data_IF_391318755138
#
_entry.id   IF_391318755138
#
_cell.length_a   1.000
_cell.length_b   1.000
_cell.length_c   1.000
_cell.angle_alpha   90.00
_cell.angle_beta   90.00
_cell.angle_gamma   90.00
#
_symmetry.space_group_name_H-M   'P 1'
#
loop_
_entity.id
_entity.type
_entity.pdbx_description
1 polymer ?
#
# COMPACT_ATOMS: atom_id res chain seq x y z
N UNK A 1 3.61 -12.17 -22.68
CA UNK A 1 3.97 -11.24 -21.27
C UNK A 1 3.04 -10.03 -21.27
N UNK A 2 2.41 -10.15 -20.05
CA UNK A 2 0.90 -8.48 -19.82
C UNK A 2 2.14 -7.45 -19.92
N UNK A 3 1.72 -6.36 -20.28
CA UNK A 3 2.14 -5.16 -20.37
C UNK A 3 2.37 -4.52 -19.41
N UNK A 4 1.55 -4.83 -18.06
CA UNK A 4 1.74 -4.19 -16.78
C UNK A 4 2.93 -5.04 -16.04
N UNK A 5 3.41 -6.31 -16.38
CA UNK A 5 4.37 -6.76 -15.90
C UNK A 5 6.04 -6.80 -16.05
N UNK A 6 5.66 -6.04 -17.75
CA UNK A 6 7.00 -5.40 -18.33
C UNK A 6 7.21 -3.79 -17.73
N UNK A 7 5.77 -3.21 -17.35
CA UNK A 7 6.30 -1.89 -16.39
C UNK A 7 6.43 -1.84 -15.52
N UNK A 8 6.10 -2.85 -14.33
CA UNK A 8 6.71 -3.69 -12.99
C UNK A 8 8.20 -3.63 -13.27
N UNK A 9 9.07 -4.84 -14.44
CA UNK A 9 9.75 -5.17 -14.67
C UNK A 9 10.80 -4.24 -14.57
N UNK A 10 10.49 -3.36 -15.50
CA UNK A 10 11.33 -2.04 -15.85
C UNK A 10 11.36 -0.79 -15.50
N UNK A 11 10.37 -1.04 -14.16
CA UNK A 11 10.19 0.02 -13.00
C UNK A 11 10.94 0.35 -12.26
N UNK A 12 12.09 -0.60 -11.70
CA UNK A 12 13.48 -0.25 -10.86
C UNK A 12 14.55 0.23 -11.76
N UNK A 13 14.73 -0.16 -13.27
CA UNK A 13 15.16 0.65 -13.96
C UNK A 13 14.86 2.09 -14.07
N UNK A 14 14.07 2.38 -14.59
CA UNK A 14 12.91 3.98 -15.00
C UNK A 14 13.16 4.90 -13.65
N UNK A 15 12.47 4.02 -12.55
CA UNK A 15 12.36 4.96 -11.47
C UNK A 15 13.39 5.63 -10.70
N UNK A 16 14.19 5.56 -11.39
CA UNK A 16 15.94 6.60 -11.01
C UNK A 16 15.28 7.65 -11.58
N UNK A 17 14.95 7.76 -12.53
CA UNK A 17 14.88 9.51 -13.04
C UNK A 17 13.75 10.03 -11.96
N UNK A 18 12.61 9.29 -11.46
CA UNK A 18 11.51 10.36 -10.98
C UNK A 18 12.40 10.42 -9.54
N UNK A 19 12.74 9.45 -9.08
CA UNK A 19 13.48 9.72 -7.50
C UNK A 19 14.85 10.68 -7.43
N UNK A 20 14.85 10.55 -8.31
CA UNK A 20 16.18 11.61 -8.34
C UNK A 20 15.63 12.84 -8.92
N UNK A 21 14.71 13.04 -9.46
CA UNK A 21 13.76 14.78 -9.52
C UNK A 21 13.49 15.02 -8.22
N UNK A 22 12.86 14.32 -7.54
CA UNK A 22 12.37 14.64 -6.18
C UNK A 22 13.82 14.17 -5.13
N UNK A 23 15.10 14.40 -5.28
CA UNK A 23 16.17 13.82 -4.24
C UNK A 23 15.61 12.73 -3.41
N UNK A 24 14.81 11.64 -3.71
CA UNK A 24 14.07 10.38 -2.96
C UNK A 24 15.76 9.88 -3.01
N UNK A 25 16.34 8.69 -2.13
CA UNK A 25 17.19 7.96 -2.30
C UNK A 25 16.76 6.71 -2.66
N UNK A 26 17.24 6.13 -4.00
CA UNK A 26 16.73 5.22 -4.13
C UNK A 26 17.05 3.92 -3.61
N UNK A 27 16.22 3.69 -2.21
CA UNK A 27 16.93 2.61 -1.67
C UNK A 27 15.38 2.28 -0.89
N UNK A 28 14.78 0.93 -1.03
CA UNK A 28 13.42 0.87 -0.80
C UNK A 28 12.93 0.45 0.31
N UNK A 29 13.16 1.61 1.39
CA UNK A 29 13.24 2.12 2.50
C UNK A 29 11.83 2.50 3.57
N UNK A 30 11.63 2.76 4.08
CA UNK A 30 10.44 3.10 5.42
C UNK A 30 10.69 4.67 5.06
N UNK A 31 12.20 4.78 5.40
CA UNK A 31 12.54 6.68 5.44
C UNK A 31 12.72 7.12 3.83
N UNK A 32 13.06 6.47 2.79
CA UNK A 32 12.87 7.34 1.73
C UNK A 32 11.24 7.21 1.30
N UNK A 33 10.41 6.29 1.87
CA UNK A 33 9.21 6.54 1.48
C UNK A 33 8.21 7.50 2.15
N UNK A 34 8.86 7.56 3.45
CA UNK A 34 8.54 9.34 4.34
C UNK A 34 9.30 10.39 4.00
N UNK A 35 10.04 10.45 3.01
CA UNK A 35 10.79 11.74 2.31
C UNK A 35 9.82 11.91 1.09
N UNK A 36 9.54 10.76 0.27
CA UNK A 36 8.31 11.04 -1.10
C UNK A 36 7.42 10.87 -0.33
N UNK A 37 6.77 11.09 0.51
CA UNK A 37 5.64 11.58 1.02
C UNK A 37 5.72 12.79 1.24
N UNK A 38 6.66 13.34 1.97
CA UNK A 38 6.99 14.87 2.51
C UNK A 38 6.99 15.41 0.69
N UNK A 39 8.13 15.06 -0.01
CA UNK A 39 8.07 15.48 -1.51
C UNK A 39 6.71 16.10 -2.46
N UNK A 40 5.88 15.01 -2.10
CA UNK A 40 4.41 15.06 -2.80
C UNK A 40 3.68 16.07 -2.05
N UNK A 41 3.84 16.30 -0.79
CA UNK A 41 2.82 17.71 -0.41
C UNK A 41 4.11 18.84 -0.79
N UNK A 42 5.01 19.15 -1.09
CA UNK A 42 6.34 20.34 -1.42
C UNK A 42 5.31 20.47 -2.32
N UNK A 43 4.94 19.25 -3.55
CA UNK A 43 5.03 19.56 -4.88
C UNK A 43 3.57 19.28 -5.74
N UNK A 44 2.62 19.74 -4.33
CA UNK A 44 0.99 18.61 -4.51
C UNK A 44 0.38 18.91 -6.02
N UNK A 45 0.53 20.67 -6.55
CA UNK A 45 -0.01 20.75 -8.07
C UNK A 45 0.01 20.19 -8.80
N UNK A 46 1.56 19.74 -9.09
CA UNK A 46 2.19 19.09 -9.65
C UNK A 46 1.57 17.67 -9.75
N UNK A 47 2.49 16.70 -8.00
CA UNK A 47 1.98 15.26 -7.92
C UNK A 47 0.44 15.49 -8.15
N UNK A 48 -0.37 16.11 -8.35
CA UNK A 48 -2.08 15.57 -8.77
C UNK A 48 -2.43 15.74 -9.56
N UNK A 49 -1.80 16.79 -10.98
CA UNK A 49 -2.01 16.84 -12.22
C UNK A 49 -1.28 15.72 -13.08
N UNK A 50 0.09 15.10 -12.38
CA UNK A 50 0.76 14.46 -13.36
C UNK A 50 0.74 12.82 -13.05
N UNK A 51 -0.49 12.33 -13.94
CA UNK A 51 -0.90 11.19 -14.08
C UNK A 51 0.16 9.80 -14.00
N UNK A 52 1.59 10.11 -14.45
CA UNK A 52 2.74 9.89 -14.85
C UNK A 52 3.19 9.43 -13.23
N UNK A 53 3.51 10.79 -12.82
CA UNK A 53 4.10 11.07 -11.94
C UNK A 53 3.60 10.10 -10.58
N UNK A 54 1.91 9.98 -10.53
CA UNK A 54 1.70 9.05 -9.37
C UNK A 54 1.63 7.93 -10.07
N UNK A 55 1.68 7.29 -10.70
CA UNK A 55 2.11 6.41 -11.02
C UNK A 55 3.42 5.82 -10.63
N UNK A 56 4.36 6.14 -10.56
CA UNK A 56 5.84 6.13 -10.10
C UNK A 56 6.01 6.03 -8.68
N UNK A 57 4.86 7.11 -8.36
CA UNK A 57 4.79 7.23 -6.71
C UNK A 57 4.62 5.75 -6.55
N UNK A 58 3.25 5.31 -6.70
CA UNK A 58 2.28 4.17 -6.51
C UNK A 58 3.41 3.02 -7.06
N UNK A 59 4.26 2.53 -8.01
CA UNK A 59 5.12 1.32 -8.04
C UNK A 59 6.43 1.43 -7.19
N UNK A 60 6.97 2.90 -6.69
CA UNK A 60 7.90 2.64 -5.59
C UNK A 60 7.21 2.47 -4.26
N UNK A 61 6.17 3.45 -4.18
CA UNK A 61 5.32 2.28 -2.67
C UNK A 61 5.45 1.10 -2.64
N UNK A 62 5.14 0.73 -3.93
CA UNK A 62 4.95 -0.76 -4.09
C UNK A 62 5.96 -2.19 -3.62
N UNK A 63 7.13 -1.29 -4.49
CA UNK A 63 8.51 -1.95 -4.38
C UNK A 63 8.98 -2.13 -2.96
N UNK A 64 8.90 -1.05 -2.23
CA UNK A 64 8.95 -0.85 -0.95
C UNK A 64 8.15 -1.78 0.09
N UNK A 65 7.05 -1.83 -0.38
CA UNK A 65 6.61 -3.24 0.48
C UNK A 65 6.75 -4.50 0.22
N UNK A 66 6.92 -4.98 -1.09
CA UNK A 66 7.28 -6.06 -1.53
C UNK A 66 8.53 -6.16 -1.11
N UNK A 67 9.48 -5.81 -1.14
CA UNK A 67 11.09 -5.35 -0.64
C UNK A 67 11.23 -5.65 1.01
N UNK A 68 10.25 -4.95 1.62
CA UNK A 68 10.37 -5.40 3.13
C UNK A 68 8.93 -6.11 3.59
N UNK A 69 8.39 -7.04 3.24
CA UNK A 69 7.47 -8.17 4.03
C UNK A 69 7.71 -9.05 2.81
N UNK A 70 8.30 -10.25 3.38
CA UNK A 70 8.37 -11.72 2.93
C UNK A 70 7.57 -12.27 2.21
N UNK A 71 5.78 -11.67 2.99
CA UNK A 71 5.01 -12.29 1.60
C UNK A 71 3.90 -11.38 1.47
N UNK A 72 4.60 -9.83 0.77
CA UNK A 72 3.96 -9.49 -0.11
C UNK A 72 4.21 -9.27 -1.41
N UNK A 73 3.60 -9.59 -2.28
CA UNK A 73 3.99 -9.93 -4.02
C UNK A 73 2.97 -9.01 -4.83
N UNK A 74 3.42 -8.84 -5.81
CA UNK A 74 2.50 -7.66 -7.16
C UNK A 74 1.68 -9.27 -7.36
N UNK A 75 0.75 -8.68 -8.23
CA UNK A 75 -0.26 -9.30 -8.81
C UNK A 75 -0.77 -9.05 -10.20
N UNK A 76 -0.30 -9.38 -11.14
CA UNK A 76 -0.49 -8.95 -12.56
C UNK A 76 -0.84 -9.44 -13.38
N UNK A 77 -1.53 -10.78 -13.17
CA UNK A 77 -1.71 -11.77 -14.19
C UNK A 77 -3.15 -11.13 -14.89
N UNK A 78 -4.30 -10.64 -13.95
CA UNK A 78 -5.87 -10.70 -14.09
C UNK A 78 -5.73 -8.91 -14.19
N UNK A 79 -4.75 -8.18 -14.63
CA UNK A 79 -5.01 -6.39 -14.39
C UNK A 79 -5.15 -6.10 -16.32
N UNK A 80 -6.09 -5.26 -16.19
CA UNK A 80 -6.14 -4.54 -17.75
C UNK A 80 -5.87 -3.63 -17.72
N UNK A 81 -5.99 -2.71 -16.67
CA UNK A 81 -5.07 -1.06 -16.72
C UNK A 81 -4.19 -1.06 -15.85
N UNK A 82 -3.57 0.03 -15.17
CA UNK A 82 -2.75 0.37 -14.43
C UNK A 82 -3.43 0.15 -13.30
N UNK A 83 -4.76 0.42 -12.82
CA UNK A 83 -5.74 0.86 -11.75
C UNK A 83 -5.49 -0.19 -11.42
N UNK A 84 -5.46 -1.64 -11.78
CA UNK A 84 -5.97 -2.97 -11.35
C UNK A 84 -4.55 -3.99 -11.21
N UNK A 85 -3.35 -3.16 -11.11
CA UNK A 85 -2.43 -3.38 -10.51
C UNK A 85 -2.37 -3.77 -8.88
N UNK A 86 -2.11 -4.66 -8.04
CA UNK A 86 -2.01 -4.35 -7.11
C UNK A 86 -0.83 -5.15 -6.43
N UNK A 87 -1.05 -5.57 -4.81
CA UNK A 87 -0.25 -5.98 -3.76
C UNK A 87 -0.64 -6.76 -3.25
N UNK A 88 -0.74 -8.03 -3.02
CA UNK A 88 -1.66 -8.99 -1.68
C UNK A 88 -0.32 -9.37 -1.01
N UNK A 89 -0.86 -9.41 0.38
CA UNK A 89 0.12 -9.60 1.62
C UNK A 89 -0.67 -10.77 2.18
N UNK A 90 0.21 -11.84 2.56
CA UNK A 90 -0.53 -12.65 3.66
C UNK A 90 -0.36 -12.69 5.08
N UNK A 91 -1.15 -12.65 6.15
CA UNK A 91 -0.53 -12.36 7.42
C UNK A 91 -0.04 -13.76 7.80
N UNK A 92 0.15 -14.06 9.22
CA UNK A 92 0.68 -15.61 9.61
C UNK A 92 -0.18 -16.37 9.67
N UNK A 93 -1.80 -15.97 9.49
CA UNK A 93 -3.05 -16.54 9.89
C UNK A 93 -3.16 -17.22 8.12
N UNK A 94 -2.97 -16.72 7.54
CA UNK A 94 -3.06 -17.13 5.69
C UNK A 94 -4.51 -16.37 5.31
N UNK A 95 -4.73 -14.94 5.93
CA UNK A 95 -5.94 -13.88 5.34
C UNK A 95 -4.47 -13.07 4.53
N UNK A 96 -5.58 -12.95 3.47
CA UNK A 96 -4.95 -12.64 2.26
C UNK A 96 -5.47 -10.78 2.28
N UNK A 97 -4.72 -9.68 2.42
CA UNK A 97 -4.93 -8.47 2.08
C UNK A 97 -4.58 -7.71 0.68
N UNK A 98 -5.36 -7.23 -0.09
CA UNK A 98 -5.08 -6.46 -1.48
C UNK A 98 -5.21 -4.83 -1.00
N UNK A 99 -3.53 -4.57 -1.55
CA UNK A 99 -3.67 -3.01 -1.87
C UNK A 99 -3.34 -2.17 -3.08
N UNK A 100 -3.99 -1.72 -3.42
CA UNK A 100 -3.72 -0.77 -4.71
C UNK A 100 -3.24 0.04 -4.85
N UNK A 101 -1.53 0.52 -4.94
CA UNK A 101 -1.29 1.42 -4.78
C UNK A 101 -1.02 2.75 -5.42
N UNK A 102 -1.96 2.43 -6.62
CA UNK A 102 -2.23 3.75 -7.33
C UNK A 102 -3.19 4.56 -6.98
N UNK A 103 -4.49 3.69 -6.41
CA UNK A 103 -5.93 4.46 -5.77
C UNK A 103 -5.19 5.18 -4.51
N UNK A 104 -4.21 4.69 -4.10
CA UNK A 104 -3.63 5.05 -2.36
C UNK A 104 -3.43 6.42 -2.98
N UNK A 105 -2.59 6.68 -3.85
CA UNK A 105 -1.41 7.83 -4.21
C UNK A 105 -2.67 8.77 -4.54
N UNK A 106 -3.55 8.45 -5.29
CA UNK A 106 -4.85 9.83 -5.54
C UNK A 106 -5.14 9.96 -4.59
N UNK A 107 -6.07 9.05 -3.80
CA UNK A 107 -6.66 9.50 -2.79
C UNK A 107 -6.18 10.38 -0.95
N UNK A 108 -4.33 10.15 -1.71
CA UNK A 108 -3.49 11.04 -0.59
C UNK A 108 -3.45 11.98 -0.31
N UNK A 109 -3.96 12.80 -1.55
CA UNK A 109 -4.04 14.71 -1.25
C UNK A 109 -5.55 14.69 -0.63
N UNK A 110 -6.57 13.51 -0.89
CA UNK A 110 -8.07 14.10 -0.49
C UNK A 110 -8.29 14.00 0.93
N UNK A 111 -7.17 12.65 1.49
CA UNK A 111 -7.58 11.88 3.00
C UNK A 111 -6.00 11.89 2.93
N UNK A 112 -5.45 12.44 4.58
CA UNK A 112 -4.19 12.05 5.28
C UNK A 112 -4.30 10.39 5.43
N UNK A 113 -5.21 9.50 5.65
CA UNK A 113 -5.07 8.71 6.19
C UNK A 113 -4.67 7.87 5.01
N UNK A 114 -4.47 8.10 3.56
CA UNK A 114 -4.45 7.27 2.22
C UNK A 114 -2.23 7.50 2.80
N UNK A 115 -2.02 8.15 3.48
CA UNK A 115 -0.88 8.51 3.65
C UNK A 115 0.49 6.98 3.27
N UNK A 116 1.28 7.52 2.53
CA UNK A 116 2.05 6.37 2.30
C UNK A 116 2.91 5.75 4.03
N UNK A 117 3.44 6.39 4.26
CA UNK A 117 3.82 6.05 5.92
C UNK A 117 2.73 4.98 6.47
N UNK A 118 1.77 5.70 6.83
CA UNK A 118 0.56 5.00 7.08
C UNK A 118 0.57 3.66 6.55
N UNK A 119 0.27 3.47 5.36
CA UNK A 119 0.36 2.26 4.30
C UNK A 119 1.30 1.38 4.70
N UNK A 120 2.63 1.75 4.82
CA UNK A 120 3.71 0.68 5.50
C UNK A 120 4.12 0.28 7.07
N UNK A 121 3.47 1.57 7.72
CA UNK A 121 2.75 0.73 9.00
C UNK A 121 1.99 0.11 9.30
N UNK A 122 0.98 0.10 8.37
CA UNK A 122 -0.52 -0.70 8.57
C UNK A 122 0.39 -1.95 8.16
N UNK A 123 0.40 -2.05 7.01
CA UNK A 123 1.28 -3.66 6.31
C UNK A 123 2.49 -4.14 7.33
N UNK A 124 3.02 -3.60 8.05
CA UNK A 124 3.86 -4.07 9.33
C UNK A 124 3.32 -4.45 10.21
N UNK A 125 2.10 -3.89 10.86
CA UNK A 125 1.04 -4.10 12.04
C UNK A 125 0.26 -5.68 11.64
N UNK A 126 -0.30 -5.29 10.05
CA UNK A 126 -1.17 -6.80 9.54
C UNK A 126 0.13 -7.98 9.11
N UNK A 127 1.49 -7.94 9.31
CA UNK A 127 2.61 -8.91 8.71
C UNK A 127 2.78 -9.45 9.96
N UNK A 128 2.95 -8.70 11.23
CA UNK A 128 3.32 -9.41 12.58
C UNK A 128 1.60 -9.81 13.65
N UNK A 129 0.95 -9.26 12.65
CA UNK A 129 -0.35 -10.15 13.36
C UNK A 129 -0.91 -8.61 14.73
N UNK A 130 -0.08 -7.82 14.50
CA UNK A 130 -0.69 -6.64 15.69
C UNK A 130 -2.17 -6.03 15.18
N UNK A 131 -2.74 -6.53 14.00
CA UNK A 131 -4.14 -6.15 13.41
C UNK A 131 -4.66 -7.45 13.65
N UNK A 132 -5.67 -7.68 14.99
CA UNK A 132 -6.62 -8.70 14.59
C UNK A 132 -7.83 -8.70 14.19
N UNK A 133 -8.12 -9.02 13.27
CA UNK A 133 -9.33 -9.69 12.33
C UNK A 133 -10.40 -9.98 13.01
N UNK A 134 -9.66 -11.16 13.46
CA UNK A 134 -10.74 -11.84 14.58
C UNK A 134 -11.70 -11.19 15.37
N UNK A 135 -13.08 -10.76 15.26
CA UNK A 135 -14.03 -10.39 15.90
C UNK A 135 -15.03 -9.45 14.52
N UNK A 136 -14.08 -9.23 13.46
CA UNK A 136 -15.18 -8.75 12.12
C UNK A 136 -16.22 -9.85 11.53
N UNK A 137 -16.98 -9.24 11.39
CA UNK A 137 -18.09 -10.03 10.88
C UNK A 137 -17.57 -10.99 9.36
N UNK A 138 -17.87 -12.31 9.38
CA UNK A 138 -17.51 -12.64 8.39
C UNK A 138 -17.71 -12.22 6.93
N UNK A 139 -16.99 -11.78 6.70
CA UNK A 139 -16.85 -11.34 5.09
C UNK A 139 -17.49 -10.42 4.89
N UNK A 140 -17.88 -9.50 5.76
CA UNK A 140 -17.75 -8.14 5.47
C UNK A 140 -16.48 -7.10 5.30
N UNK A 141 -16.24 -6.35 4.80
CA UNK A 141 -15.22 -5.16 4.40
C UNK A 141 -15.11 -4.02 5.10
N UNK A 142 -14.10 -4.06 6.03
CA UNK A 142 -13.87 -3.00 7.10
C UNK A 142 -12.73 -2.12 6.55
N UNK A 143 -12.69 -0.45 6.46
CA UNK A 143 -11.91 0.12 6.31
C UNK A 143 -10.91 0.43 7.59
N UNK A 144 -9.76 0.09 7.15
CA UNK A 144 -8.62 0.42 8.44
C UNK A 144 -7.56 1.02 7.67
N UNK A 145 -7.27 2.52 8.01
CA UNK A 145 -5.87 3.69 7.20
C UNK A 145 -5.98 3.09 5.87
N UNK A 146 -7.13 2.99 5.30
CA UNK A 146 -7.36 3.33 3.52
C UNK A 146 -7.13 1.95 3.10
N UNK A 147 -7.42 1.17 4.02
CA UNK A 147 -7.16 -0.56 3.12
C UNK A 147 -8.82 -0.96 3.51
N UNK A 148 -8.85 -2.07 2.55
CA UNK A 148 -10.06 -2.83 2.71
C UNK A 148 -9.41 -4.22 3.30
N UNK A 149 -10.17 -4.76 4.46
CA UNK A 149 -9.55 -5.80 5.04
C UNK A 149 -11.04 -6.40 5.11
N UNK A 150 -10.86 -7.87 4.61
CA UNK A 150 -12.08 -9.28 4.85
C UNK A 150 -11.96 -9.88 6.03
N UNK A 151 -12.35 -10.21 6.82
CA UNK A 151 -12.53 -11.16 7.53
C UNK A 151 -12.87 -12.85 7.00
N UNK A 152 -11.41 -13.61 7.15
CA UNK A 152 -11.58 -15.19 6.70
C UNK A 152 -12.10 -16.09 7.46
N UNK A 153 -12.40 -16.04 9.14
CA UNK A 153 -12.75 -16.94 10.05
C UNK A 153 -13.63 -16.19 11.23
N UNK A 154 -14.74 -16.87 11.48
CA UNK A 154 -15.51 -16.31 13.30
C UNK A 154 -14.58 -16.61 14.18
N UNK A 155 -14.14 -17.76 14.26
CA UNK A 155 -14.22 -18.79 15.19
C UNK A 155 -12.77 -18.55 16.23
N UNK A 156 -12.46 -17.64 16.60
CA UNK A 156 -11.44 -17.13 17.26
C UNK A 156 -11.38 -15.95 18.27
N UNK A 157 -12.64 -15.48 18.81
CA UNK A 157 -12.75 -14.27 19.86
C UNK A 157 -11.50 -14.48 21.01
N UNK A 158 -10.93 -14.25 20.43
CA UNK A 158 -9.80 -13.91 22.06
C UNK A 158 -10.34 -12.08 22.13
N UNK A 159 -10.80 -11.82 23.66
CA UNK A 159 -11.43 -10.90 23.98
C UNK A 159 -10.62 -9.56 24.15
N UNK A 160 -9.48 -9.46 23.71
CA UNK A 160 -8.94 -8.13 23.69
C UNK A 160 -8.99 -7.52 22.41
N UNK A 161 -10.27 -6.26 22.32
CA UNK A 161 -9.98 -5.05 21.34
C UNK A 161 -11.57 -4.58 21.58
N UNK A 162 -11.94 -3.84 22.62
CA UNK A 162 -12.88 -2.42 22.24
C UNK A 162 -11.85 -1.72 23.02
N UNK A 163 -11.04 -0.77 22.01
CA UNK A 163 -10.80 0.67 22.97
C UNK A 163 -10.36 1.45 21.53
N UNK A 164 -10.16 1.04 20.07
CA UNK A 164 -9.45 1.78 19.09
C UNK A 164 -10.94 2.26 18.02
N UNK A 165 -12.08 1.90 17.89
CA UNK A 165 -13.21 2.06 16.93
C UNK A 165 -13.82 3.34 17.64
N UNK A 166 -14.00 3.71 18.78
CA UNK A 166 -14.73 4.62 19.32
C UNK A 166 -13.47 5.90 20.17
N UNK A 167 -12.89 6.47 19.66
CA UNK A 167 -12.28 7.54 20.06
C UNK A 167 -12.19 8.81 18.61
N UNK A 168 -13.20 9.33 18.56
CA UNK A 168 -13.54 10.46 17.91
C UNK A 168 -13.12 11.34 16.41
#
# INVERSE_FOLDING_TARGET
MNEYRKMINEFPTKANMVLNLLSIPNKYTYQSLSLLEKRMLELYPMVQADIYLQTYVALFLGEVLVRNFKKAKWVTEECETHWDVHITLSNSQGEKITLYPFRRVQRFFENPEYGLTVCYQTFQDISKNKINTVGLPKGEWVKFGGYQLRANNPDNLSNDLISIIHKE
#
